data_IF_867090936724
#
_entry.id   IF_867090936724
#
_cell.length_a   1.000
_cell.length_b   1.000
_cell.length_c   1.000
_cell.angle_alpha   90.00
_cell.angle_beta   90.00
_cell.angle_gamma   90.00
#
_symmetry.space_group_name_H-M   'P 1'
#
loop_
_entity.id
_entity.type
_entity.pdbx_description
1 polymer ?
#
# COMPACT_ATOMS: atom_id res chain seq x y z
N UNK A 1 13.09 -45.54 20.13
CA UNK A 1 12.25 -45.66 20.47
C UNK A 1 11.25 -45.01 19.10
N UNK A 2 10.14 -45.66 18.51
CA UNK A 2 9.06 -44.85 17.75
C UNK A 2 7.79 -44.96 18.46
N UNK A 3 7.48 -43.37 18.46
CA UNK A 3 6.63 -42.66 18.94
C UNK A 3 6.01 -42.28 17.73
N UNK A 4 4.41 -43.01 17.85
CA UNK A 4 3.22 -42.42 16.75
C UNK A 4 3.31 -41.13 16.55
N UNK A 5 3.51 -40.18 18.44
CA UNK A 5 3.69 -39.21 18.42
C UNK A 5 4.77 -38.08 17.25
N UNK A 6 5.43 -38.83 16.90
CA UNK A 6 6.82 -38.13 16.13
C UNK A 6 6.43 -38.14 14.59
N UNK A 7 5.82 -39.40 14.21
CA UNK A 7 5.23 -39.05 12.67
C UNK A 7 3.99 -38.32 12.86
N UNK A 8 3.07 -37.99 13.39
CA UNK A 8 1.91 -37.36 13.28
C UNK A 8 2.86 -36.13 13.53
N UNK A 9 4.06 -35.50 14.04
CA UNK A 9 4.19 -33.73 14.02
C UNK A 9 5.38 -33.55 12.77
N UNK A 10 5.47 -34.62 12.61
CA UNK A 10 6.23 -35.01 10.64
C UNK A 10 5.44 -34.35 9.68
N UNK A 11 4.44 -35.18 9.74
CA UNK A 11 2.92 -34.84 8.84
C UNK A 11 2.36 -33.72 8.99
N UNK A 12 1.91 -33.00 9.92
CA UNK A 12 1.85 -31.38 10.70
C UNK A 12 3.12 -30.69 9.66
N UNK A 13 3.99 -30.77 10.20
CA UNK A 13 5.18 -30.03 9.44
C UNK A 13 5.35 -30.09 8.00
N UNK A 14 5.21 -30.73 7.35
CA UNK A 14 5.16 -31.17 6.25
C UNK A 14 3.78 -30.56 5.47
N UNK A 15 2.86 -30.70 5.78
CA UNK A 15 1.71 -30.31 5.74
C UNK A 15 1.70 -28.68 5.63
N UNK A 16 2.30 -27.95 6.56
CA UNK A 16 2.13 -26.33 7.43
C UNK A 16 3.12 -25.60 6.00
N UNK A 17 4.41 -26.90 5.71
CA UNK A 17 5.22 -25.68 4.72
C UNK A 17 4.02 -26.02 3.46
N UNK A 18 3.91 -27.04 2.99
CA UNK A 18 3.73 -27.08 1.82
C UNK A 18 1.86 -26.34 1.05
N UNK A 19 1.37 -25.81 2.68
CA UNK A 19 0.39 -24.95 2.67
C UNK A 19 0.76 -23.91 2.53
N UNK A 20 2.29 -23.34 3.51
CA UNK A 20 2.73 -21.86 3.46
C UNK A 20 3.27 -21.79 1.94
N UNK A 21 3.51 -22.41 1.02
CA UNK A 21 4.39 -22.34 -0.26
C UNK A 21 3.08 -22.52 -1.40
N UNK A 22 2.15 -22.55 -1.02
CA UNK A 22 0.68 -22.78 -1.73
C UNK A 22 0.44 -21.31 -1.28
N UNK A 23 0.84 -20.47 -0.29
CA UNK A 23 0.36 -19.11 -0.35
C UNK A 23 0.96 -18.07 -0.59
N UNK A 24 1.96 -18.72 -0.69
CA UNK A 24 3.02 -17.86 -0.71
C UNK A 24 3.40 -17.79 -2.48
N UNK A 25 2.89 -18.61 -3.02
CA UNK A 25 2.57 -18.68 -4.64
C UNK A 25 1.42 -17.91 -5.02
N UNK A 26 0.49 -18.02 -4.44
CA UNK A 26 -0.50 -16.95 -4.43
C UNK A 26 -0.79 -15.29 -4.43
N UNK A 27 -0.02 -15.12 -3.16
CA UNK A 27 0.30 -14.12 -3.08
C UNK A 27 1.09 -13.14 -3.98
N UNK A 28 2.50 -13.82 -4.43
CA UNK A 28 3.33 -13.37 -5.42
C UNK A 28 2.57 -12.78 -6.83
N UNK A 29 1.99 -13.85 -7.12
CA UNK A 29 0.94 -13.70 -8.57
C UNK A 29 0.09 -13.09 -8.45
N UNK A 30 -0.43 -12.39 -7.33
CA UNK A 30 -1.78 -11.25 -7.26
C UNK A 30 -1.03 -10.08 -6.66
N UNK A 31 0.25 -9.79 -6.29
CA UNK A 31 0.97 -8.70 -5.58
C UNK A 31 0.65 -7.81 -6.75
N UNK A 32 -0.04 -6.39 -6.10
CA UNK A 32 0.53 -5.22 -7.41
C UNK A 32 1.96 -5.20 -7.98
N UNK A 33 1.34 -4.76 -9.06
CA UNK A 33 2.64 -4.41 -10.50
C UNK A 33 3.14 -2.65 -9.86
N UNK A 34 4.03 -2.70 -9.64
CA UNK A 34 4.54 -1.35 -9.66
C UNK A 34 4.88 -1.09 -11.30
N UNK A 35 4.30 0.28 -11.46
CA UNK A 35 4.45 1.12 -12.01
C UNK A 35 5.41 1.59 -12.53
N UNK A 36 5.60 1.41 -13.98
CA UNK A 36 6.72 1.93 -14.47
C UNK A 36 7.21 3.49 -14.73
N UNK A 37 6.01 4.28 -14.53
CA UNK A 37 6.28 5.51 -14.62
C UNK A 37 4.38 5.89 -14.64
N UNK A 38 4.16 6.97 -12.96
CA UNK A 38 3.13 7.69 -13.27
C UNK A 38 2.47 9.35 -13.76
N UNK A 39 1.62 9.02 -14.88
CA UNK A 39 1.68 10.28 -15.52
C UNK A 39 0.52 11.01 -15.29
N UNK A 40 0.54 12.86 -15.23
CA UNK A 40 -0.81 13.72 -15.17
C UNK A 40 -1.14 13.45 -16.53
N UNK A 41 -3.11 13.77 -16.45
CA UNK A 41 -3.81 13.72 -17.35
C UNK A 41 -3.14 14.48 -18.93
N UNK A 42 -2.24 15.69 -17.85
CA UNK A 42 -1.29 16.59 -19.29
C UNK A 42 -0.23 15.66 -19.79
N UNK A 43 0.03 14.43 -19.71
CA UNK A 43 0.80 13.73 -19.93
C UNK A 43 2.77 14.04 -19.33
N UNK A 44 2.59 14.94 -17.94
CA UNK A 44 3.91 14.91 -17.41
C UNK A 44 3.86 13.87 -16.74
N UNK A 45 5.12 13.36 -16.63
CA UNK A 45 5.42 12.00 -15.44
C UNK A 45 5.48 12.71 -14.72
N UNK A 46 4.94 12.61 -13.08
CA UNK A 46 4.74 12.68 -12.16
C UNK A 46 5.93 11.84 -11.07
N UNK A 47 6.08 10.59 -11.36
CA UNK A 47 7.56 9.66 -10.78
C UNK A 47 7.55 8.76 -11.82
N UNK A 48 8.81 7.95 -11.77
CA UNK A 48 9.20 7.02 -11.88
C UNK A 48 9.27 5.60 -11.24
N UNK A 49 9.32 4.26 -11.32
CA UNK A 49 9.69 3.28 -10.74
C UNK A 49 10.56 3.63 -9.70
N UNK A 50 12.06 3.75 -10.38
CA UNK A 50 13.18 3.97 -9.80
C UNK A 50 12.58 4.82 -8.51
N UNK A 51 12.39 6.00 -8.53
CA UNK A 51 11.51 6.74 -7.51
C UNK A 51 10.99 6.29 -6.39
N UNK A 52 10.11 5.71 -6.81
CA UNK A 52 9.44 4.59 -5.88
C UNK A 52 10.22 3.58 -4.96
N UNK A 53 10.83 3.16 -5.93
CA UNK A 53 12.36 1.88 -5.67
C UNK A 53 12.84 2.90 -3.90
N UNK A 54 13.39 4.05 -4.35
CA UNK A 54 13.92 4.40 -3.92
C UNK A 54 13.45 5.31 -2.75
N UNK A 55 12.04 6.01 -3.14
CA UNK A 55 11.44 6.05 -1.64
C UNK A 55 10.79 5.24 -0.54
N UNK A 56 11.12 3.87 -0.96
CA UNK A 56 11.25 2.66 -0.29
C UNK A 56 12.34 2.32 0.26
N UNK A 57 13.23 2.38 -0.11
CA UNK A 57 14.95 2.66 -0.08
C UNK A 57 15.02 3.39 1.66
N UNK A 58 14.61 4.71 1.21
CA UNK A 58 15.03 6.11 2.28
C UNK A 58 13.95 5.57 3.65
N UNK A 59 12.76 5.13 3.09
CA UNK A 59 11.77 4.62 4.65
C UNK A 59 12.57 3.90 5.16
N UNK A 60 13.31 2.43 4.81
CA UNK A 60 13.87 1.57 5.12
C UNK A 60 14.82 2.03 6.09
N UNK A 61 15.48 2.64 5.33
CA UNK A 61 16.89 3.58 6.04
C UNK A 61 16.98 4.49 7.56
N UNK A 62 15.99 5.23 7.00
CA UNK A 62 15.44 6.12 7.90
C UNK A 62 14.88 5.09 9.73
N UNK A 63 14.36 4.31 9.71
CA UNK A 63 14.14 3.21 10.13
C UNK A 63 12.29 3.75 10.77
N UNK A 64 11.71 4.33 9.65
CA UNK A 64 10.42 5.12 9.64
C UNK A 64 9.43 4.17 10.13
N UNK A 65 9.05 3.01 9.44
CA UNK A 65 8.48 1.56 10.46
C UNK A 65 8.84 1.48 12.09
N UNK A 66 9.98 2.16 12.70
CA UNK A 66 10.10 2.10 13.94
C UNK A 66 9.04 3.74 14.48
N UNK A 67 9.44 4.15 14.04
CA UNK A 67 8.63 5.78 14.34
C UNK A 67 7.07 5.40 14.02
N UNK A 68 6.20 5.00 12.70
CA UNK A 68 5.02 5.17 12.26
C UNK A 68 5.02 3.76 11.64
N UNK A 69 4.03 3.48 10.79
CA UNK A 69 3.46 2.62 9.93
C UNK A 69 3.00 2.86 8.86
N UNK A 70 3.48 1.75 7.54
CA UNK A 70 2.53 1.71 6.42
C UNK A 70 1.63 0.51 6.52
N UNK A 71 0.15 0.53 6.22
CA UNK A 71 -0.62 -0.33 6.07
C UNK A 71 -1.28 -0.81 7.28
N UNK A 72 -0.85 -0.48 8.26
CA UNK A 72 -1.12 -1.00 9.82
C UNK A 72 0.22 -1.43 10.48
N UNK A 73 1.21 -1.74 9.50
CA UNK A 73 2.33 -2.67 10.20
C UNK A 73 3.33 -1.31 10.65
N UNK A 74 4.12 -1.96 11.78
CA UNK A 74 5.33 -0.78 12.00
C UNK A 74 4.56 -0.55 13.66
N UNK A 75 5.35 0.91 14.04
CA UNK A 75 5.22 1.69 15.05
C UNK A 75 3.96 2.17 15.14
N UNK A 76 3.47 2.52 16.33
CA UNK A 76 2.55 3.36 16.87
C UNK A 76 2.78 4.75 17.76
N UNK A 77 3.95 5.40 17.33
CA UNK A 77 4.08 6.45 18.23
C UNK A 77 4.05 7.67 17.24
N UNK A 78 4.06 7.39 15.93
CA UNK A 78 3.86 8.20 15.10
C UNK A 78 2.58 8.38 13.74
N UNK A 79 2.23 8.72 12.84
CA UNK A 79 1.58 8.20 11.63
C UNK A 79 1.53 6.92 10.99
N UNK A 80 -0.04 6.15 10.55
CA UNK A 80 0.24 5.61 9.31
C UNK A 80 -0.16 6.17 7.96
N UNK A 81 1.18 6.05 7.10
CA UNK A 81 1.39 7.11 6.54
C UNK A 81 0.42 6.85 5.08
N UNK A 82 -0.07 5.46 5.11
CA UNK A 82 -0.69 5.08 4.08
C UNK A 82 -2.45 5.73 4.37
N UNK A 83 -2.53 5.58 5.67
CA UNK A 83 -3.93 6.30 6.24
C UNK A 83 -4.17 7.43 5.70
N UNK A 84 -2.78 8.27 6.16
CA UNK A 84 -2.53 9.69 6.24
C UNK A 84 -2.44 10.26 4.64
N UNK A 85 -1.75 9.98 4.24
CA UNK A 85 -1.56 9.99 2.72
C UNK A 85 -3.26 9.86 1.35
N UNK A 86 -3.97 8.89 1.61
CA UNK A 86 -5.39 8.88 1.55
C UNK A 86 -6.38 9.75 1.87
N UNK A 87 -6.15 9.89 2.92
CA UNK A 87 -7.15 11.47 3.89
C UNK A 87 -6.74 12.42 3.18
N UNK A 88 -5.40 12.85 2.79
CA UNK A 88 -5.07 13.70 1.98
C UNK A 88 -5.62 13.88 0.84
N UNK A 89 -5.52 13.12 0.33
CA UNK A 89 -5.96 12.54 -1.25
C UNK A 89 -7.66 13.16 -1.28
N UNK A 90 -8.29 12.53 -0.31
CA UNK A 90 -9.77 12.52 -0.18
C UNK A 90 -10.16 14.10 0.45
N UNK A 91 -9.49 14.57 1.33
CA UNK A 91 -9.48 16.33 1.40
C UNK A 91 -9.15 17.04 0.36
N UNK A 92 -7.85 16.86 -0.42
CA UNK A 92 -7.71 17.68 -1.74
C UNK A 92 -9.11 17.16 -2.48
N UNK A 93 -9.15 16.26 -3.15
CA UNK A 93 -10.46 16.00 -4.12
C UNK A 93 -11.69 16.97 -3.58
N UNK A 94 -12.09 16.02 -2.54
CA UNK A 94 -13.49 16.89 -1.65
C UNK A 94 -13.08 18.63 -2.25
N UNK A 95 -12.17 19.41 -1.83
CA UNK A 95 -11.96 20.82 -1.75
C UNK A 95 -12.46 20.92 -3.08
N UNK A 96 -11.48 20.33 -4.63
CA UNK A 96 -11.56 20.89 -5.83
C UNK A 96 -13.02 20.33 -6.36
N UNK A 97 -13.43 19.55 -6.00
CA UNK A 97 -15.06 19.26 -6.62
C UNK A 97 -16.09 20.19 -6.02
N UNK A 98 -16.01 20.63 -4.49
CA UNK A 98 -17.27 22.10 -4.04
C UNK A 98 -16.31 22.91 -4.72
N UNK A 99 -14.93 23.37 -4.93
CA UNK A 99 -14.48 24.55 -5.56
C UNK A 99 -15.35 24.67 -7.38
N UNK A 100 -15.31 23.36 -7.99
CA UNK A 100 -16.12 23.63 -9.11
C UNK A 100 -17.26 23.33 -9.10
N UNK A 101 -18.20 22.99 -8.28
CA UNK A 101 -19.76 23.08 -8.12
C UNK A 101 -20.20 24.34 -7.62
N UNK A 102 -19.38 25.33 -7.10
CA UNK A 102 -19.30 26.57 -6.62
C UNK A 102 -19.32 27.39 -7.84
N UNK A 103 -18.17 27.55 -8.57
CA UNK A 103 -18.38 27.91 -9.72
C UNK A 103 -19.58 28.23 -10.89
N UNK A 104 -19.93 26.75 -11.21
CA UNK A 104 -20.50 26.12 -11.84
C UNK A 104 -22.73 26.64 -11.31
N UNK A 105 -22.61 26.86 -10.08
CA UNK A 105 -23.48 27.57 -9.47
C UNK A 105 -23.47 29.09 -9.93
N UNK A 106 -22.80 29.78 -9.51
CA UNK A 106 -22.59 30.51 -9.75
C UNK A 106 -22.91 31.68 -10.89
N UNK A 107 -22.45 30.54 -12.02
CA UNK A 107 -22.45 31.10 -13.42
C UNK A 107 -23.91 30.76 -13.83
N UNK A 108 -24.78 29.43 -13.70
CA UNK A 108 -25.60 28.81 -14.17
C UNK A 108 -26.81 30.35 -13.28
N UNK A 109 -27.15 30.43 -12.32
CA UNK A 109 -27.70 31.54 -11.76
C UNK A 109 -27.74 33.36 -12.68
N UNK A 110 -26.87 33.23 -13.57
CA UNK A 110 -26.85 34.28 -13.77
C UNK A 110 -27.12 34.52 -15.64
N UNK A 111 -27.82 33.32 -15.69
CA UNK A 111 -28.89 33.19 -16.92
C UNK A 111 -30.38 32.92 -16.53
#
# INVERSE_FOLDING_TARGET
>A
MENGSTKIVLVAVIFVFVFAFALYAYTFRNFPPVPNEVISQNCTVLFTKQQIIMGKYYFQKYGLMDYGSIEGMGSYFGIDFTGYTLRLFQDLYSKASIFRSNITRQYAFKL
#
